data_IF_263566606026
#
_entry.id   IF_263566606026
#
_cell.length_a   1.000
_cell.length_b   1.000
_cell.length_c   1.000
_cell.angle_alpha   90.00
_cell.angle_beta   90.00
_cell.angle_gamma   90.00
#
_symmetry.space_group_name_H-M   'P 1'
#
loop_
_entity.id
_entity.type
_entity.pdbx_description
1 polymer ?
#
# COMPACT_ATOMS: atom_id res chain seq x y z
N UNK A 1 -9.53 -10.89 59.01
CA UNK A 1 -8.47 -11.27 57.97
C UNK A 1 -8.70 -10.57 56.95
N UNK A 2 -8.85 -9.03 56.48
CA UNK A 2 -9.50 -8.47 55.29
C UNK A 2 -7.91 -8.33 54.45
N UNK A 3 -7.83 -9.58 53.51
CA UNK A 3 -6.92 -9.27 52.37
C UNK A 3 -7.32 -8.36 51.47
N UNK A 4 -7.12 -6.79 51.44
CA UNK A 4 -7.23 -5.94 50.70
C UNK A 4 -6.05 -6.26 49.37
N UNK A 5 -6.30 -6.33 48.24
CA UNK A 5 -5.73 -6.58 47.16
C UNK A 5 -5.87 -5.28 46.40
N UNK A 6 -4.93 -4.51 46.92
CA UNK A 6 -4.34 -3.50 46.31
C UNK A 6 -4.74 -3.75 44.18
N UNK A 7 -5.38 -3.18 43.82
CA UNK A 7 -5.37 -3.41 42.13
C UNK A 7 -4.30 -2.01 42.06
N UNK A 8 -3.11 -2.67 42.00
CA UNK A 8 -2.00 -1.36 41.24
C UNK A 8 -2.39 -1.51 39.76
N UNK A 9 -3.17 -0.26 39.33
CA UNK A 9 -3.76 0.62 37.90
C UNK A 9 -2.17 1.21 37.73
N UNK A 10 -1.61 0.47 36.52
CA UNK A 10 -0.55 0.78 36.51
C UNK A 10 -0.97 2.11 35.77
N UNK A 11 -0.91 3.24 36.00
CA UNK A 11 -0.91 4.15 35.60
C UNK A 11 -0.03 4.47 34.79
N UNK A 12 0.42 4.39 33.25
CA UNK A 12 1.70 4.55 32.65
C UNK A 12 1.80 6.28 33.29
N UNK A 13 3.09 6.08 33.53
CA UNK A 13 3.58 7.29 34.63
C UNK A 13 4.15 7.96 32.91
N UNK A 14 3.67 9.05 32.24
CA UNK A 14 3.99 9.70 31.50
C UNK A 14 5.63 9.61 31.41
N UNK A 15 6.52 9.33 30.56
CA UNK A 15 7.61 8.94 30.49
C UNK A 15 8.65 10.29 30.92
N UNK A 16 9.44 10.01 31.94
CA UNK A 16 10.40 11.12 32.12
C UNK A 16 11.50 11.14 31.38
N UNK A 17 11.04 10.60 29.97
CA UNK A 17 12.45 11.02 28.76
C UNK A 17 12.65 12.23 28.35
N UNK A 18 13.76 12.24 29.12
CA UNK A 18 14.04 14.53 28.57
C UNK A 18 14.36 13.91 27.39
N UNK A 19 14.43 15.67 26.26
CA UNK A 19 14.63 15.65 24.69
C UNK A 19 16.56 15.18 24.77
N UNK A 20 16.88 15.30 25.67
CA UNK A 20 18.90 14.25 25.57
C UNK A 20 18.36 13.15 25.72
N UNK A 21 17.51 12.39 26.42
CA UNK A 21 17.20 10.73 26.13
C UNK A 21 17.01 10.67 24.78
N UNK A 22 15.81 11.32 23.95
CA UNK A 22 15.54 11.13 22.80
C UNK A 22 16.78 11.51 21.46
N UNK A 23 17.00 12.30 22.10
CA UNK A 23 18.70 12.68 20.73
C UNK A 23 19.45 11.15 20.97
N UNK A 24 19.30 10.89 22.21
CA UNK A 24 20.82 9.73 22.43
C UNK A 24 20.22 8.21 21.49
N UNK A 25 18.91 8.16 21.72
CA UNK A 25 17.91 7.33 20.76
C UNK A 25 17.96 7.97 19.19
N UNK A 26 17.92 8.70 18.98
CA UNK A 26 18.53 9.19 17.53
C UNK A 26 20.02 8.97 17.02
N UNK A 27 20.82 8.99 17.88
CA UNK A 27 22.25 8.82 17.01
C UNK A 27 22.28 7.57 17.70
N UNK A 28 21.46 5.95 17.91
CA UNK A 28 21.66 4.99 18.35
C UNK A 28 21.10 4.56 17.40
N UNK A 29 20.20 5.03 15.93
CA UNK A 29 19.49 5.10 15.10
C UNK A 29 18.13 4.26 15.83
N UNK A 30 17.93 4.52 16.66
CA UNK A 30 16.31 3.69 17.46
C UNK A 30 15.79 5.29 16.77
N UNK A 31 14.93 5.44 15.84
CA UNK A 31 14.06 6.38 15.17
C UNK A 31 12.90 6.21 15.68
N UNK A 32 12.42 5.20 15.70
CA UNK A 32 10.97 4.84 16.49
C UNK A 32 10.98 5.55 18.02
N UNK A 33 11.87 5.16 19.02
CA UNK A 33 11.85 5.53 20.00
C UNK A 33 11.98 7.28 20.49
N UNK A 34 13.24 7.66 19.43
CA UNK A 34 13.26 9.23 19.48
C UNK A 34 12.43 9.86 18.94
N UNK A 35 11.24 9.07 17.82
CA UNK A 35 10.38 10.08 17.45
C UNK A 35 9.20 9.83 18.31
N UNK A 36 8.72 9.06 18.74
CA UNK A 36 7.63 9.19 19.96
C UNK A 36 8.20 10.13 21.22
N UNK A 37 9.22 9.95 21.63
CA UNK A 37 9.80 10.60 22.94
C UNK A 37 9.84 11.66 22.54
N UNK A 38 10.28 12.72 21.41
CA UNK A 38 9.75 13.91 20.89
C UNK A 38 8.64 14.60 20.67
N UNK A 39 7.63 13.77 20.31
CA UNK A 39 6.21 13.51 19.75
C UNK A 39 5.64 14.20 21.06
N UNK A 40 4.83 15.39 20.80
CA UNK A 40 4.14 16.60 22.20
C UNK A 40 5.13 17.25 22.54
N UNK A 41 6.48 17.26 22.47
CA UNK A 41 7.06 18.39 23.23
C UNK A 41 7.50 19.41 22.30
N UNK A 42 7.63 20.76 23.31
CA UNK A 42 8.32 21.77 22.79
C UNK A 42 10.06 21.67 22.16
N UNK A 43 10.34 21.66 20.96
CA UNK A 43 11.53 21.27 20.48
C UNK A 43 11.97 22.54 19.88
N UNK A 44 13.61 22.77 20.33
CA UNK A 44 14.46 23.68 19.69
C UNK A 44 14.43 23.22 17.77
N UNK A 45 14.74 24.27 17.41
CA UNK A 45 15.05 23.99 15.53
C UNK A 45 15.85 22.85 15.03
N UNK A 46 16.79 22.59 16.14
CA UNK A 46 18.34 21.50 16.18
C UNK A 46 17.11 20.16 16.26
N UNK A 47 16.49 19.98 17.23
CA UNK A 47 15.78 19.00 17.98
C UNK A 47 14.54 18.64 16.67
N UNK A 48 14.00 19.65 16.45
CA UNK A 48 12.61 19.83 15.22
C UNK A 48 13.20 18.56 13.84
N UNK A 49 14.40 19.14 13.60
CA UNK A 49 14.94 18.36 12.78
C UNK A 49 15.50 16.73 12.38
N UNK A 50 15.67 17.02 13.98
CA UNK A 50 15.90 15.38 14.62
C UNK A 50 15.01 14.26 14.30
N UNK A 51 13.99 15.14 14.86
CA UNK A 51 12.22 14.83 15.13
C UNK A 51 11.78 14.71 13.21
N UNK A 52 11.95 15.27 12.47
CA UNK A 52 11.30 15.16 11.16
C UNK A 52 12.03 13.79 10.50
N UNK A 53 13.62 13.76 10.43
CA UNK A 53 14.23 12.52 9.91
C UNK A 53 13.97 11.39 10.92
N UNK A 54 13.36 11.02 12.22
CA UNK A 54 13.02 10.45 12.95
C UNK A 54 11.63 9.87 12.59
N UNK A 55 10.60 10.64 12.16
CA UNK A 55 9.59 10.76 11.98
C UNK A 55 9.63 9.99 10.72
N UNK A 56 10.20 10.54 9.55
CA UNK A 56 10.38 9.91 8.19
C UNK A 56 10.43 8.32 7.94
N UNK A 57 12.16 8.04 9.21
CA UNK A 57 12.46 6.81 9.05
C UNK A 57 11.52 5.70 9.94
N UNK A 58 11.09 6.14 11.36
CA UNK A 58 10.00 5.66 11.71
C UNK A 58 8.54 4.73 11.27
N UNK A 59 8.47 5.79 10.20
CA UNK A 59 7.32 5.71 9.24
C UNK A 59 7.50 4.69 8.05
N UNK A 60 8.71 4.60 7.61
CA UNK A 60 9.04 3.39 6.95
C UNK A 60 8.82 2.36 7.36
N UNK A 61 9.70 2.44 8.76
CA UNK A 61 10.14 1.16 9.43
C UNK A 61 8.63 0.39 9.93
N UNK A 62 7.95 1.46 10.10
CA UNK A 62 6.77 1.08 11.31
C UNK A 62 5.22 -0.01 10.02
N UNK A 63 5.38 0.82 8.08
CA UNK A 63 5.18 0.14 7.90
C UNK A 63 5.32 -1.45 7.25
N UNK A 64 6.82 -1.62 7.33
CA UNK A 64 7.31 -2.57 7.07
C UNK A 64 7.17 -3.90 8.45
N UNK A 65 6.79 -3.27 9.96
CA UNK A 65 6.68 -4.28 10.38
C UNK A 65 5.20 -4.47 10.65
N UNK A 66 4.17 -3.91 10.07
CA UNK A 66 2.90 -3.83 9.72
C UNK A 66 2.98 -5.35 8.90
N UNK A 67 3.37 -5.29 7.67
CA UNK A 67 3.65 -6.49 6.67
C UNK A 67 4.11 -7.62 8.03
N UNK A 68 4.91 -7.73 8.48
CA UNK A 68 5.43 -9.05 9.34
C UNK A 68 4.31 -9.28 10.49
N UNK A 69 3.53 -8.52 10.95
CA UNK A 69 2.86 -8.38 12.36
C UNK A 69 1.62 -8.98 10.99
N UNK A 70 0.97 -8.27 10.14
CA UNK A 70 -0.01 -9.33 9.83
C UNK A 70 0.22 -10.33 8.57
N UNK A 71 1.33 -10.59 8.39
CA UNK A 71 1.76 -12.10 7.81
C UNK A 71 1.66 -13.06 8.71
N UNK A 72 1.79 -12.89 10.30
CA UNK A 72 1.72 -13.60 11.40
C UNK A 72 0.95 -14.01 11.63
N UNK A 73 -0.45 -13.12 11.38
CA UNK A 73 -1.72 -13.10 11.47
C UNK A 73 -2.69 -13.75 10.67
N UNK A 74 -2.19 -13.96 9.50
CA UNK A 74 -2.76 -14.71 8.39
C UNK A 74 -3.83 -13.63 7.77
N UNK A 75 -3.02 -12.66 7.33
CA UNK A 75 -4.00 -11.32 6.96
C UNK A 75 -3.30 -10.70 5.23
N UNK A 76 -2.99 -11.69 4.42
CA UNK A 76 -2.50 -11.18 3.52
C UNK A 76 -2.48 -10.15 2.71
N UNK A 77 -3.87 -9.53 2.63
CA UNK A 77 -4.06 -8.24 2.01
C UNK A 77 -3.62 -7.40 2.86
N UNK A 78 -4.26 -7.52 3.78
CA UNK A 78 -3.13 -6.16 4.95
C UNK A 78 -1.93 -6.36 4.86
N UNK A 79 -1.08 -7.05 5.06
CA UNK A 79 0.59 -7.55 4.67
C UNK A 79 0.56 -6.94 3.33
N UNK A 80 0.17 -7.04 2.20
CA UNK A 80 0.42 -6.60 0.59
C UNK A 80 0.24 -5.13 1.10
N UNK A 81 -1.24 -4.80 1.16
CA UNK A 81 -1.00 -3.17 1.77
C UNK A 81 -0.06 -2.49 1.92
N UNK A 82 0.09 -3.13 3.46
CA UNK A 82 1.58 -2.37 4.51
C UNK A 82 2.45 -2.28 3.70
N UNK A 83 3.09 -3.12 2.63
CA UNK A 83 4.58 -2.93 2.03
C UNK A 83 3.82 -1.71 0.63
N UNK A 84 2.71 -1.79 0.01
CA UNK A 84 2.31 -0.98 -0.39
C UNK A 84 2.34 0.17 -0.33
N UNK A 85 2.00 0.95 0.81
CA UNK A 85 1.81 1.97 1.48
C UNK A 85 2.77 2.44 1.57
N UNK A 86 4.44 1.58 1.79
CA UNK A 86 5.19 1.68 2.65
C UNK A 86 5.94 2.66 1.24
N UNK A 87 6.11 1.72 0.30
CA UNK A 87 6.64 2.65 -0.89
C UNK A 87 6.01 3.99 -1.37
N UNK A 88 4.65 3.98 -1.76
CA UNK A 88 3.65 4.87 -1.58
C UNK A 88 4.29 6.08 -0.86
N UNK A 89 4.47 6.05 0.92
CA UNK A 89 5.16 6.93 1.05
C UNK A 89 6.16 7.62 0.88
N UNK A 90 7.24 6.92 0.72
CA UNK A 90 8.54 6.68 0.47
C UNK A 90 8.64 7.82 -0.93
N UNK A 91 7.38 7.51 -1.85
CA UNK A 91 7.62 8.21 -2.96
C UNK A 91 6.57 10.00 -2.89
N UNK A 92 5.90 10.12 -1.79
CA UNK A 92 5.29 11.42 -1.25
C UNK A 92 5.86 12.03 -0.46
N UNK A 93 6.90 11.12 0.56
CA UNK A 93 7.70 12.63 0.85
C UNK A 93 9.11 12.76 0.65
N UNK A 94 9.64 11.95 -0.59
CA UNK A 94 10.45 12.24 -1.33
C UNK A 94 11.50 13.97 -1.12
N UNK A 95 10.85 14.30 -0.81
CA UNK A 95 10.53 16.09 -0.84
C UNK A 95 11.43 16.19 0.86
N UNK A 96 10.62 16.14 1.79
CA UNK A 96 11.19 15.96 3.00
C UNK A 96 12.26 14.52 3.58
N UNK A 97 12.11 13.85 2.53
CA UNK A 97 13.28 12.66 2.78
C UNK A 97 14.96 13.61 2.83
N UNK A 98 14.85 14.24 1.40
CA UNK A 98 15.90 15.13 0.65
C UNK A 98 16.21 16.28 1.89
N UNK A 99 15.27 17.19 2.50
CA UNK A 99 15.20 17.99 3.29
C UNK A 99 15.98 17.94 4.66
N UNK A 100 15.26 16.80 5.48
CA UNK A 100 15.82 16.52 6.02
C UNK A 100 16.82 15.09 6.77
N UNK A 101 17.59 14.98 5.22
CA UNK A 101 19.08 14.02 5.42
C UNK A 101 18.35 12.53 5.69
N UNK A 102 16.95 12.46 5.19
CA UNK A 102 17.01 10.78 6.06
C UNK A 102 16.80 9.76 4.56
N UNK A 103 17.59 10.44 3.34
CA UNK A 103 17.01 9.46 1.98
C UNK A 103 18.52 8.40 2.36
N UNK A 104 19.40 8.20 2.94
CA UNK A 104 19.67 6.81 3.11
C UNK A 104 19.31 5.47 4.22
N UNK A 105 18.38 5.89 5.08
CA UNK A 105 17.67 5.34 5.92
C UNK A 105 16.35 5.09 5.61
N UNK A 106 16.01 5.76 4.91
CA UNK A 106 14.50 5.10 3.97
C UNK A 106 14.82 4.76 2.78
N UNK A 107 15.88 4.67 2.01
CA UNK A 107 16.20 3.97 0.58
C UNK A 107 16.37 2.76 1.42
N UNK A 108 17.19 2.29 2.30
CA UNK A 108 17.30 1.47 3.01
C UNK A 108 15.81 0.09 3.26
N UNK A 109 15.06 0.94 3.79
CA UNK A 109 13.66 0.35 4.26
C UNK A 109 13.13 0.27 2.33
N UNK A 110 12.93 1.04 1.56
CA UNK A 110 12.61 0.81 0.17
C UNK A 110 13.16 -0.31 -0.25
N UNK A 111 14.11 -0.57 0.08
CA UNK A 111 14.68 -1.63 -0.89
C UNK A 111 14.48 -3.02 -0.18
N UNK A 112 14.52 -2.89 1.65
CA UNK A 112 13.94 -4.58 1.87
C UNK A 112 11.95 -4.51 1.35
N UNK A 113 11.40 -3.16 1.51
CA UNK A 113 9.96 -3.25 1.09
C UNK A 113 9.95 -3.78 -0.64
N UNK A 114 10.76 -3.69 -1.48
CA UNK A 114 10.75 -3.99 -2.94
C UNK A 114 11.00 -5.35 -2.52
N UNK A 115 12.59 -5.68 -2.44
CA UNK A 115 13.14 -6.85 -2.42
C UNK A 115 11.47 -7.80 -1.63
N UNK A 116 10.77 -7.46 -0.28
CA UNK A 116 9.63 -8.92 -0.19
C UNK A 116 8.74 -8.76 -1.25
N UNK A 117 8.23 -7.44 -1.53
CA UNK A 117 7.24 -7.53 -2.83
C UNK A 117 7.63 -8.36 -3.53
N UNK A 118 8.48 -8.69 -4.14
CA UNK A 118 9.46 -9.42 -5.35
C UNK A 118 9.58 -10.65 -5.37
N UNK A 119 10.43 -10.97 -3.84
CA UNK A 119 10.22 -12.16 -3.34
C UNK A 119 8.80 -13.24 -2.82
N UNK A 120 7.80 -12.66 -2.98
CA UNK A 120 6.87 -12.60 -2.57
C UNK A 120 5.87 -12.69 -3.48
N UNK A 121 5.76 -11.62 -4.24
CA UNK A 121 4.50 -11.58 -4.64
C UNK A 121 4.77 -11.32 -6.37
N UNK A 122 6.18 -11.33 -6.89
CA UNK A 122 6.88 -11.26 -7.64
C UNK A 122 6.57 -10.10 -8.81
N UNK A 123 6.48 -8.83 -7.86
CA UNK A 123 5.89 -7.65 -8.06
C UNK A 123 7.16 -7.01 -8.25
N UNK A 124 7.82 -5.83 -9.64
CA UNK A 124 8.83 -5.27 -9.99
C UNK A 124 8.40 -4.08 -8.93
N UNK A 125 8.83 -3.07 -9.28
CA UNK A 125 8.83 -1.74 -9.01
C UNK A 125 7.81 -0.97 -9.31
N UNK A 126 7.86 -1.18 -10.90
CA UNK A 126 6.90 -0.53 -11.61
C UNK A 126 5.77 -1.29 -11.74
N UNK A 127 5.50 -2.23 -11.08
CA UNK A 127 4.38 -2.77 -10.65
C UNK A 127 4.00 -2.28 -9.71
N UNK A 128 4.90 -1.99 -8.88
CA UNK A 128 4.03 -1.27 -7.00
C UNK A 128 3.36 0.50 -8.04
N UNK A 129 4.26 0.47 -8.76
CA UNK A 129 4.00 2.37 -9.20
C UNK A 129 2.73 1.80 -9.81
N UNK A 130 2.27 1.04 -10.38
CA UNK A 130 0.98 0.57 -11.07
C UNK A 130 -0.41 0.44 -10.24
N UNK A 131 0.09 -0.62 -9.65
CA UNK A 131 -1.07 -1.11 -8.13
C UNK A 131 -1.29 0.69 -7.61
N UNK A 132 -0.05 1.40 -7.06
CA UNK A 132 -0.11 2.57 -6.32
C UNK A 132 -1.60 3.66 -6.80
N UNK A 133 -1.12 3.27 -8.37
CA UNK A 133 -2.01 4.47 -9.05
C UNK A 133 -3.46 3.92 -9.59
N UNK A 134 -3.78 2.93 -9.01
CA UNK A 134 -4.94 2.37 -9.50
C UNK A 134 -6.38 3.07 -8.24
N UNK A 135 -7.51 3.48 -8.71
CA UNK A 135 -8.61 3.49 -8.04
C UNK A 135 -8.76 2.79 -6.66
N UNK A 136 -9.19 2.97 -5.73
CA UNK A 136 -9.68 2.43 -4.41
C UNK A 136 -10.17 0.91 -5.15
N UNK A 137 -11.10 0.70 -5.73
CA UNK A 137 -11.47 -0.49 -5.83
C UNK A 137 -11.36 -1.50 -7.14
N UNK A 138 -10.06 -1.18 -7.52
CA UNK A 138 -9.49 -1.67 -8.68
C UNK A 138 -7.95 -2.12 -7.89
N UNK A 139 -7.37 -1.24 -6.88
CA UNK A 139 -6.86 -1.51 -5.80
C UNK A 139 -6.94 -2.46 -4.85
N UNK A 140 -8.21 -2.51 -4.31
CA UNK A 140 -8.71 -3.70 -3.45
C UNK A 140 -8.91 -4.90 -4.32
N UNK A 141 -9.32 -5.22 -5.39
CA UNK A 141 -9.16 -6.30 -6.49
C UNK A 141 -8.10 -6.99 -6.74
N UNK A 142 -6.95 -5.56 -6.87
CA UNK A 142 -5.62 -6.33 -7.22
C UNK A 142 -5.07 -7.32 -6.11
N UNK A 143 -5.17 -6.43 -4.68
CA UNK A 143 -4.67 -7.30 -3.44
C UNK A 143 -5.42 -8.19 -3.71
N UNK A 144 -6.47 -8.26 -3.43
CA UNK A 144 -7.26 -10.01 -3.31
C UNK A 144 -6.79 -10.73 -4.15
N UNK A 145 -6.81 -10.69 -5.75
CA UNK A 145 -6.06 -11.29 -6.50
C UNK A 145 -4.90 -11.79 -6.61
N UNK A 146 -4.18 -10.95 -6.21
CA UNK A 146 -2.58 -11.16 -5.94
C UNK A 146 -2.37 -12.03 -4.42
N UNK A 147 -2.77 -12.25 -3.43
CA UNK A 147 -2.69 -12.66 -2.16
C UNK A 147 -3.66 -13.91 -2.77
N UNK A 148 -4.39 -14.08 -3.36
CA UNK A 148 -5.29 -15.63 -3.75
C UNK A 148 -6.82 -15.18 -2.55
N UNK A 149 -6.87 -14.59 -2.30
CA UNK A 149 -8.05 -14.04 -1.22
C UNK A 149 -9.55 -14.67 -2.42
N UNK A 150 -9.45 -14.10 -4.04
CA UNK A 150 -10.75 -14.04 -4.35
C UNK A 150 -11.07 -15.57 -4.27
N UNK A 151 -10.14 -16.50 -4.90
CA UNK A 151 -10.19 -18.00 -5.06
C UNK A 151 -11.16 -17.87 -4.03
N UNK A 152 -10.91 -17.92 -2.73
CA UNK A 152 -11.42 -18.44 -1.79
C UNK A 152 -12.86 -17.68 -1.61
N UNK A 153 -13.22 -16.55 -2.06
CA UNK A 153 -14.69 -16.02 -2.08
C UNK A 153 -15.66 -16.72 -2.79
N UNK A 154 -14.78 -16.49 -4.04
CA UNK A 154 -15.46 -17.78 -5.36
C UNK A 154 -15.75 -18.96 -4.94
N UNK A 155 -14.77 -19.86 -3.94
CA UNK A 155 -14.93 -20.80 -3.51
C UNK A 155 -16.21 -21.22 -2.83
N UNK A 156 -16.13 -20.40 -1.73
CA UNK A 156 -17.38 -20.77 -0.77
C UNK A 156 -19.08 -20.23 -1.24
N UNK A 157 -19.08 -19.54 -1.99
CA UNK A 157 -19.95 -18.73 -2.65
C UNK A 157 -20.63 -20.33 -4.18
N UNK A 158 -19.40 -20.77 -4.63
CA UNK A 158 -20.11 -22.09 -5.13
C UNK A 158 -20.85 -22.99 -4.51
N UNK A 159 -19.98 -23.24 -3.39
CA UNK A 159 -20.19 -24.50 -1.99
C UNK A 159 -21.53 -24.07 -1.24
N UNK A 160 -22.08 -22.47 -1.16
CA UNK A 160 -23.52 -22.32 -0.26
C UNK A 160 -24.48 -22.88 -1.82
N UNK A 161 -23.86 -22.85 -3.28
CA UNK A 161 -25.15 -22.68 -4.15
C UNK A 161 -25.62 -24.31 -4.28
N UNK A 162 -25.13 -25.35 -3.60
CA UNK A 162 -25.76 -26.89 -3.98
C UNK A 162 -26.20 -27.66 -2.86
N UNK A 163 -26.75 -26.93 -2.59
CA UNK A 163 -27.69 -27.56 -1.24
C UNK A 163 -29.12 -27.13 -1.26
N UNK A 164 -29.95 -27.60 -2.67
CA UNK A 164 -31.43 -27.13 -2.13
C UNK A 164 -32.16 -28.05 -3.69
N UNK A 165 -32.76 -28.70 -3.39
CA UNK A 165 -33.95 -29.50 -4.64
C UNK A 165 -33.79 -31.10 -5.16
N UNK A 166 -33.34 -32.09 -4.27
CA UNK A 166 -34.15 -33.26 -4.82
C UNK A 166 -35.70 -32.75 -4.74
N UNK A 167 -36.67 -33.11 -5.48
CA UNK A 167 -37.98 -32.81 -5.12
C UNK A 167 -38.82 -32.90 -6.82
N UNK A 168 -39.01 -34.46 -6.93
CA UNK A 168 -39.91 -35.16 -8.05
C UNK A 168 -41.09 -34.08 -8.55
N UNK A 169 -41.30 -33.85 -10.11
CA UNK A 169 -42.71 -34.43 -10.47
C UNK A 169 -42.78 -34.42 -11.71
N UNK A 170 -42.68 -34.97 -13.19
CA UNK A 170 -43.55 -35.68 -14.02
C UNK A 170 -43.66 -34.55 -15.25
N UNK A 171 -43.66 -34.72 -16.29
CA UNK A 171 -44.46 -34.54 -17.50
C UNK A 171 -45.84 -33.42 -17.63
N UNK A 172 -45.21 -33.23 -18.44
CA UNK A 172 -46.69 -33.15 -20.29
C UNK A 172 -45.75 -31.87 -21.64
N UNK A 173 -45.01 -32.26 -22.26
CA UNK A 173 -45.63 -31.98 -23.54
C UNK A 173 -46.29 -30.39 -24.00
N UNK A 174 -46.08 -30.35 -25.17
CA UNK A 174 -46.48 -29.86 -26.29
C UNK A 174 -45.91 -28.88 -26.74
N UNK A 175 -45.34 -28.68 -28.13
CA UNK A 175 -45.30 -27.76 -29.33
C UNK A 175 -44.47 -26.89 -29.83
N UNK A 176 -43.90 -26.45 -30.21
CA UNK A 176 -43.30 -25.85 -31.65
C UNK A 176 -44.18 -25.51 -32.26
N UNK A 177 -44.21 -23.94 -33.09
CA UNK A 177 -43.12 -23.97 -34.03
C UNK A 177 -43.03 -22.54 -34.26
N UNK A 178 -42.03 -22.27 -34.34
CA UNK A 178 -41.39 -21.40 -35.96
C UNK A 178 -41.80 -19.89 -35.90
N UNK A 179 -40.84 -18.82 -36.02
CA UNK A 179 -40.98 -17.89 -37.71
C UNK A 179 -40.30 -16.62 -37.40
N UNK A 180 -39.18 -16.42 -37.47
CA UNK A 180 -38.30 -15.74 -39.10
C UNK A 180 -38.91 -14.44 -38.87
N UNK A 181 -38.19 -13.53 -38.59
CA UNK A 181 -37.91 -12.46 -39.53
C UNK A 181 -36.17 -12.06 -39.30
N UNK A 182 -35.32 -12.02 -40.58
CA UNK A 182 -34.53 -11.45 -40.73
C UNK A 182 -34.54 -9.48 -41.31
N UNK A 183 -33.69 -8.83 -41.10
CA UNK A 183 -33.23 -7.58 -41.41
C UNK A 183 -32.05 -7.21 -41.11
N UNK A 184 -30.81 -7.31 -41.53
CA UNK A 184 -30.27 -6.69 -42.67
C UNK A 184 -30.00 -4.86 -42.54
N UNK A 185 -28.31 -4.65 -42.60
CA UNK A 185 -28.32 -3.49 -43.09
C UNK A 185 -27.42 -2.56 -42.25
N UNK A 186 -26.53 -1.55 -41.75
CA UNK A 186 -25.88 -1.43 -43.24
C UNK A 186 -24.38 -1.16 -42.69
N UNK A 187 -23.59 -1.60 -43.29
CA UNK A 187 -21.91 -1.08 -43.65
C UNK A 187 -21.53 0.51 -43.48
N UNK A 188 -20.74 1.39 -42.53
CA UNK A 188 -20.25 2.21 -43.35
C UNK A 188 -18.69 2.66 -42.99
N UNK A 189 -18.04 2.45 -43.32
CA UNK A 189 -16.40 2.53 -43.66
C UNK A 189 -16.70 4.48 -43.10
N UNK A 190 -15.53 4.74 -42.59
CA UNK A 190 -14.57 5.54 -43.20
C UNK A 190 -12.98 5.53 -42.09
N UNK A 191 -12.44 5.35 -42.73
CA UNK A 191 -10.88 6.13 -43.24
C UNK A 191 -10.57 6.93 -42.60
N UNK A 192 -9.11 7.21 -42.22
CA UNK A 192 -8.24 8.01 -42.33
C UNK A 192 -8.42 9.46 -41.92
N UNK A 193 -7.29 9.57 -40.67
CA UNK A 193 -6.49 10.94 -40.89
C UNK A 193 -4.91 10.71 -40.13
N UNK A 194 -3.89 10.79 -41.06
CA UNK A 194 -2.41 10.39 -40.39
C UNK A 194 -2.13 11.92 -40.51
N UNK A 195 -1.59 12.19 -39.64
CA UNK A 195 -0.95 13.47 -39.96
C UNK A 195 0.72 13.22 -38.70
N UNK A 196 1.30 13.11 -38.77
CA UNK A 196 2.68 13.71 -38.80
C UNK A 196 2.71 15.31 -38.63
N UNK A 197 3.77 15.25 -37.30
CA UNK A 197 4.84 16.55 -37.36
C UNK A 197 5.76 16.13 -36.69
N UNK A 198 6.69 15.74 -37.43
CA UNK A 198 8.20 15.89 -37.35
C UNK A 198 8.46 17.09 -36.55
N UNK A 199 9.87 17.17 -35.64
CA UNK A 199 10.77 18.18 -36.07
C UNK A 199 10.43 19.62 -34.68
N UNK A 200 11.12 19.72 -33.74
CA UNK A 200 12.01 20.92 -33.67
C UNK A 200 13.25 20.34 -32.89
N UNK A 201 13.92 20.56 -33.38
CA UNK A 201 15.72 20.27 -32.60
C UNK A 201 15.83 21.85 -32.18
N UNK A 202 16.78 21.73 -31.31
CA UNK A 202 17.41 23.23 -31.07
C UNK A 202 17.05 24.07 -30.17
N UNK A 203 18.22 24.13 -29.14
CA UNK A 203 18.52 25.62 -29.33
C UNK A 203 18.99 25.51 -27.28
N UNK A 204 20.54 25.19 -27.38
CA UNK A 204 21.14 25.27 -25.87
C UNK A 204 21.35 26.54 -26.12
N UNK A 205 21.68 27.70 -25.18
CA UNK A 205 22.89 28.19 -25.54
C UNK A 205 23.94 28.10 -24.15
N UNK A 206 24.94 27.61 -24.67
CA UNK A 206 26.53 28.23 -23.56
C UNK A 206 26.58 29.59 -23.37
N UNK A 207 26.99 29.85 -22.38
CA UNK A 207 28.01 31.09 -22.68
C UNK A 207 28.71 30.79 -20.59
N UNK A 208 29.48 30.64 -19.96
CA UNK A 208 30.85 31.32 -19.73
C UNK A 208 30.98 32.39 -18.92
N UNK A 209 31.22 31.73 -17.93
CA UNK A 209 32.82 32.03 -17.09
C UNK A 209 33.44 33.31 -16.59
N UNK A 210 32.87 33.61 -15.87
CA UNK A 210 34.45 34.65 -15.07
C UNK A 210 33.91 34.32 -13.52
#
# INVERSE_FOLDING_TARGET
>A
SSSSAASDVYKRQPSMWTTADARNAFYKKEYRTAFEEMTGKKLSKKDQRLYEKARLVASMQQRYDAYTSYTALQMPVEALDSLLSGYLFWQQEADAITEYDATTETDAVKYQILNTLYDTYQLTEDDVRQINALDDYDYTVRLEELTGSLSHKNSNAQQAGSTAVTGDAQATDTTTPAEDSTNDGTQEDRVSDAADMTQMQDILPEEEIE
#
